data_IF_712986597643
#
_entry.id   IF_712986597643
#
_cell.length_a   1.000
_cell.length_b   1.000
_cell.length_c   1.000
_cell.angle_alpha   90.00
_cell.angle_beta   90.00
_cell.angle_gamma   90.00
#
_symmetry.space_group_name_H-M   'P 1'
#
loop_
_entity.id
_entity.type
_entity.pdbx_description
1 polymer ?
#
# COMPACT_ATOMS: atom_id res chain seq x y z
N UNK A 1 -2.60 12.00 -20.14
CA UNK A 1 -1.43 11.23 -20.09
C UNK A 1 0.01 11.25 -19.12
N UNK A 2 0.05 10.56 -18.12
CA UNK A 2 1.10 10.17 -17.05
C UNK A 2 2.44 10.18 -17.65
N UNK A 3 3.57 10.47 -17.32
CA UNK A 3 5.02 10.55 -17.73
C UNK A 3 5.69 9.81 -18.30
N UNK A 4 6.24 10.04 -19.26
CA UNK A 4 7.65 9.11 -20.14
C UNK A 4 8.48 8.33 -18.93
N UNK A 5 7.72 7.56 -18.17
CA UNK A 5 8.50 6.58 -17.38
C UNK A 5 7.73 5.26 -17.49
N UNK A 6 8.27 4.06 -18.25
CA UNK A 6 7.19 3.02 -18.23
C UNK A 6 6.53 2.17 -17.35
N UNK A 7 6.14 3.09 -16.49
CA UNK A 7 4.47 2.53 -15.59
C UNK A 7 3.59 1.61 -16.60
N UNK A 8 4.38 0.73 -17.34
CA UNK A 8 3.46 -0.12 -18.47
C UNK A 8 2.46 -1.15 -17.61
N UNK A 9 2.63 -1.29 -16.26
CA UNK A 9 1.55 -2.05 -15.07
C UNK A 9 0.96 -0.74 -14.38
N UNK A 10 -0.71 -1.77 -13.80
CA UNK A 10 -1.47 -0.83 -13.40
C UNK A 10 -0.73 -0.79 -11.84
N UNK A 11 0.39 -2.20 -11.66
CA UNK A 11 1.01 -2.18 -10.39
C UNK A 11 2.11 -0.97 -10.29
N UNK A 12 3.30 -0.62 -11.39
CA UNK A 12 4.03 0.41 -11.05
C UNK A 12 2.80 1.72 -10.83
N UNK A 13 2.00 2.30 -11.61
CA UNK A 13 1.63 3.25 -11.37
C UNK A 13 0.95 2.85 -9.83
N UNK A 14 0.29 2.25 -9.06
CA UNK A 14 -0.36 2.05 -7.76
C UNK A 14 1.22 2.55 -7.02
N UNK A 15 2.30 1.77 -7.43
CA UNK A 15 3.58 2.00 -5.86
C UNK A 15 3.96 3.35 -6.45
N UNK A 16 4.01 4.13 -8.04
CA UNK A 16 4.36 5.64 -7.75
C UNK A 16 3.10 6.38 -6.86
N UNK A 17 1.91 6.11 -6.88
CA UNK A 17 1.07 6.69 -6.48
C UNK A 17 0.79 6.44 -4.23
N UNK A 18 0.91 5.18 -4.30
CA UNK A 18 1.09 5.01 -2.93
C UNK A 18 2.55 6.18 -2.50
N UNK A 19 3.55 5.95 -3.26
CA UNK A 19 4.90 6.45 -2.44
C UNK A 19 4.59 8.35 -2.75
N UNK A 20 3.53 8.85 -3.29
CA UNK A 20 3.18 10.06 -2.91
C UNK A 20 3.92 11.50 -4.14
N UNK A 21 4.47 9.93 -5.15
CA UNK A 21 5.85 11.02 -6.06
C UNK A 21 5.12 11.70 -7.07
N UNK A 22 3.43 11.72 -7.40
CA UNK A 22 3.24 12.12 -8.36
C UNK A 22 3.12 13.70 -8.27
N UNK A 23 4.14 14.69 -8.65
CA UNK A 23 3.57 16.15 -9.10
C UNK A 23 2.29 16.26 -9.48
N UNK A 24 1.50 15.85 -9.88
CA UNK A 24 0.17 16.27 -10.32
C UNK A 24 -1.05 15.22 -9.79
N UNK A 25 -0.35 14.40 -8.88
CA UNK A 25 -1.48 13.81 -8.05
C UNK A 25 -1.08 14.35 -6.17
N UNK A 26 -0.77 14.95 -6.21
CA UNK A 26 -0.03 15.37 -4.31
C UNK A 26 -1.35 15.29 -3.57
N UNK A 27 -2.68 14.85 -3.98
CA UNK A 27 -3.24 14.31 -2.81
C UNK A 27 -3.42 12.68 -2.91
N UNK A 28 -2.93 12.58 -4.00
CA UNK A 28 -3.14 10.80 -3.41
C UNK A 28 -1.54 10.34 -3.35
N UNK A 29 -1.59 9.64 -2.06
CA UNK A 29 -0.65 8.63 -0.84
C UNK A 29 -1.57 7.74 -0.71
N UNK A 30 -0.33 6.75 0.13
CA UNK A 30 -0.67 5.53 0.78
C UNK A 30 -2.23 5.95 1.44
N UNK A 31 -2.34 6.83 2.35
CA UNK A 31 -3.30 7.21 3.44
C UNK A 31 -4.56 7.91 3.01
N UNK A 32 -4.88 8.33 1.80
CA UNK A 32 -5.63 8.45 0.91
C UNK A 32 -6.38 7.23 0.11
N UNK A 33 -5.45 6.64 -0.24
CA UNK A 33 -5.34 5.39 -1.32
C UNK A 33 -6.06 4.20 0.32
N UNK A 34 -5.65 4.30 1.14
CA UNK A 34 -6.23 3.43 2.55
C UNK A 34 -7.38 3.57 2.83
N UNK A 35 -7.88 4.88 2.83
CA UNK A 35 -9.14 5.39 3.49
C UNK A 35 -10.18 5.38 2.15
N UNK A 36 -9.81 5.26 0.70
CA UNK A 36 -10.56 5.16 -0.13
C UNK A 36 -10.62 3.41 -0.41
N UNK A 37 -9.86 2.54 -0.03
CA UNK A 37 -10.07 1.15 -0.38
C UNK A 37 -11.35 0.88 1.02
N UNK A 38 -10.89 1.09 2.19
CA UNK A 38 -12.00 1.19 3.37
C UNK A 38 -12.87 1.42 3.51
N UNK A 39 -13.29 2.91 2.26
CA UNK A 39 -14.60 3.30 2.26
C UNK A 39 -15.86 2.41 1.48
N UNK A 40 -14.93 1.46 0.52
CA UNK A 40 -15.26 0.35 -0.53
C UNK A 40 -15.46 -0.99 0.15
N UNK A 41 -14.83 -1.04 1.67
CA UNK A 41 -14.80 -2.65 2.07
C UNK A 41 -15.07 -2.42 3.57
N UNK A 42 -16.60 -2.16 3.57
CA UNK A 42 -17.14 -1.83 5.30
C UNK A 42 -17.01 -3.17 5.74
N UNK A 43 -16.84 -4.41 5.16
CA UNK A 43 -17.32 -5.67 5.73
C UNK A 43 -15.53 -5.86 6.03
N UNK A 44 -14.33 -4.95 5.70
CA UNK A 44 -13.27 -5.90 6.30
C UNK A 44 -12.33 -7.03 5.39
N UNK A 45 -13.48 -7.17 4.14
CA UNK A 45 -12.89 -8.45 3.44
C UNK A 45 -11.44 -8.27 3.07
N UNK A 46 -10.54 -7.08 2.63
CA UNK A 46 -8.89 -7.07 2.69
C UNK A 46 -8.51 -5.90 3.66
N UNK A 47 -9.44 -5.21 3.86
CA UNK A 47 -8.74 -3.80 4.75
C UNK A 47 -8.87 -4.61 6.36
N UNK A 48 -7.43 -4.26 7.10
CA UNK A 48 -7.12 -4.60 8.37
C UNK A 48 -8.25 -3.07 8.90
N UNK A 49 -9.15 -3.70 10.14
CA UNK A 49 -9.59 -2.59 11.22
C UNK A 49 -7.98 -1.89 12.24
N UNK A 50 -7.27 -0.64 11.27
CA UNK A 50 -6.74 0.01 12.37
C UNK A 50 -7.25 1.06 13.31
N UNK A 51 -7.65 0.23 14.19
CA UNK A 51 -8.02 1.33 15.57
C UNK A 51 -6.94 2.21 16.07
N UNK A 52 -6.94 3.32 16.10
CA UNK A 52 -6.24 4.34 16.35
C UNK A 52 -5.11 4.64 15.21
N UNK A 53 -5.73 4.56 14.16
CA UNK A 53 -4.23 4.77 12.94
C UNK A 53 -4.37 6.67 12.52
N UNK A 54 -2.96 6.83 12.86
CA UNK A 54 -3.00 8.44 12.97
C UNK A 54 -2.66 9.16 11.50
N UNK A 55 -2.08 7.86 10.62
CA UNK A 55 -1.54 8.48 9.21
C UNK A 55 -0.18 7.78 8.74
N UNK A 56 0.78 7.66 7.74
CA UNK A 56 1.90 7.20 7.28
C UNK A 56 2.92 7.98 8.29
N UNK A 57 3.66 7.06 9.31
CA UNK A 57 4.67 7.81 9.89
C UNK A 57 5.72 8.02 8.69
N UNK A 58 6.14 9.39 9.13
CA UNK A 58 7.21 10.11 7.71
C UNK A 58 8.56 10.01 8.99
N UNK A 59 9.18 9.25 8.08
CA UNK A 59 10.78 8.93 8.76
C UNK A 59 11.54 10.66 8.27
N UNK A 60 12.75 11.26 8.58
CA UNK A 60 13.64 12.02 8.08
C UNK A 60 14.85 11.53 8.68
N UNK A 61 15.85 11.19 7.98
CA UNK A 61 17.36 10.97 8.30
C UNK A 61 17.41 12.30 8.69
N UNK A 62 18.50 12.37 10.00
CA UNK A 62 19.68 13.53 10.28
C UNK A 62 20.95 13.35 10.02
N UNK A 63 21.32 14.28 9.71
CA UNK A 63 22.83 14.20 9.76
C UNK A 63 23.81 13.40 10.61
N UNK A 64 23.40 13.33 11.88
CA UNK A 64 23.56 12.15 12.90
C UNK A 64 23.77 11.22 12.58
N UNK A 65 22.73 10.33 11.72
CA UNK A 65 22.61 8.92 10.89
C UNK A 65 23.96 8.85 10.35
N UNK A 66 25.18 10.12 9.80
CA UNK A 66 26.48 9.83 9.13
C UNK A 66 27.63 9.16 10.07
N UNK A 67 27.73 7.62 9.85
CA UNK A 67 28.57 6.85 10.43
C UNK A 67 29.93 7.29 9.46
N UNK A 68 30.90 8.72 10.00
CA UNK A 68 31.82 9.54 9.71
C UNK A 68 32.87 8.66 9.43
N UNK A 69 33.22 7.64 9.75
CA UNK A 69 34.32 6.70 9.80
C UNK A 69 34.54 5.67 8.46
N UNK A 70 32.77 5.35 8.10
CA UNK A 70 32.99 4.49 6.91
C UNK A 70 32.48 5.24 6.08
N UNK A 71 31.79 7.15 5.78
CA UNK A 71 31.25 7.59 5.18
C UNK A 71 29.64 6.86 4.53
N UNK A 72 29.45 6.25 5.25
CA UNK A 72 28.12 5.87 5.37
C UNK A 72 26.85 5.96 6.58
N UNK A 73 25.51 5.97 5.87
CA UNK A 73 24.67 6.04 6.42
C UNK A 73 23.54 4.87 7.07
N UNK A 74 23.84 5.33 8.24
CA UNK A 74 22.76 4.10 9.15
C UNK A 74 21.30 4.51 9.56
N UNK A 75 20.58 3.27 9.36
CA UNK A 75 18.55 3.28 9.49
C UNK A 75 19.27 2.79 10.78
N UNK A 76 19.19 3.83 11.84
CA UNK A 76 18.46 3.14 13.44
C UNK A 76 17.43 2.47 14.14
N UNK A 77 16.41 2.09 12.75
CA UNK A 77 15.55 1.55 13.12
C UNK A 77 15.62 0.01 12.81
N UNK A 78 16.64 -0.38 11.48
CA UNK A 78 17.01 -1.68 11.21
C UNK A 78 18.29 -2.13 11.07
N UNK A 79 19.27 -1.14 11.52
CA UNK A 79 20.62 -0.96 10.89
C UNK A 79 21.43 -1.41 9.48
N UNK A 80 20.59 -1.02 8.86
CA UNK A 80 21.00 -1.07 7.29
C UNK A 80 21.58 0.21 7.02
N UNK A 81 22.75 0.10 5.97
CA UNK A 81 23.61 0.80 5.31
C UNK A 81 23.10 1.09 4.58
N UNK A 82 23.79 2.68 4.02
CA UNK A 82 23.28 3.15 2.79
C UNK A 82 24.66 4.06 2.49
N UNK A 83 25.14 4.27 1.11
CA UNK A 83 26.30 5.01 0.55
C UNK A 83 25.87 6.18 0.66
N UNK A 84 24.35 6.76 0.86
CA UNK A 84 24.23 8.10 0.65
C UNK A 84 23.08 8.51 1.64
N UNK A 85 22.99 9.83 2.23
CA UNK A 85 21.62 10.68 2.69
C UNK A 85 20.00 10.03 2.04
N UNK A 86 20.24 10.72 0.52
CA UNK A 86 19.15 9.87 -0.47
C UNK A 86 18.91 9.00 -0.21
N UNK A 87 19.58 7.97 -0.68
CA UNK A 87 19.34 6.85 -0.48
C UNK A 87 18.36 6.24 1.32
N UNK A 88 19.37 6.58 2.64
CA UNK A 88 17.91 6.47 3.46
C UNK A 88 16.98 6.85 3.69
N UNK A 89 17.23 8.42 3.15
CA UNK A 89 15.91 9.11 3.50
C UNK A 89 14.78 8.51 2.40
N UNK A 90 15.14 7.37 1.00
CA UNK A 90 14.13 6.76 0.29
C UNK A 90 13.59 5.45 1.06
N UNK A 91 14.50 5.00 2.29
CA UNK A 91 14.43 3.79 2.80
C UNK A 91 13.17 4.12 3.66
N UNK A 92 13.73 4.84 4.64
CA UNK A 92 12.37 5.44 5.74
C UNK A 92 11.77 6.43 5.33
N UNK A 93 11.35 6.86 4.67
CA UNK A 93 10.52 7.07 3.51
C UNK A 93 9.38 5.80 2.69
N UNK A 94 10.07 4.56 3.16
CA UNK A 94 9.43 3.49 2.54
C UNK A 94 8.45 2.65 3.71
N UNK A 95 7.57 1.62 3.02
CA UNK A 95 6.51 1.21 3.70
C UNK A 95 6.77 0.03 4.61
N UNK A 96 8.22 -0.23 5.21
CA UNK A 96 8.68 -1.04 5.78
C UNK A 96 8.59 -1.10 7.34
N UNK A 97 8.13 0.34 7.78
CA UNK A 97 8.26 0.87 9.22
C UNK A 97 6.66 0.73 9.34
N UNK A 98 5.98 0.48 8.12
CA UNK A 98 4.14 0.98 8.36
C UNK A 98 3.43 -0.14 8.38
N UNK A 99 2.54 -0.03 9.50
CA UNK A 99 1.81 -0.89 9.74
C UNK A 99 1.22 -1.57 8.63
N UNK A 100 1.03 -2.98 8.58
CA UNK A 100 0.08 -3.76 7.87
C UNK A 100 -1.61 -3.39 7.62
N UNK A 101 -1.88 -2.43 6.39
CA UNK A 101 -3.39 -2.11 5.61
C UNK A 101 -4.40 -3.15 5.37
N UNK A 102 -3.29 -4.08 4.80
CA UNK A 102 -4.25 -5.24 4.17
C UNK A 102 -4.07 -6.48 4.55
N UNK A 103 -4.94 -7.31 4.31
CA UNK A 103 -4.91 -9.02 4.49
C UNK A 103 -5.12 -9.76 3.08
N UNK A 104 -5.10 -11.18 3.06
CA UNK A 104 -5.77 -12.18 2.14
C UNK A 104 -7.35 -12.13 2.59
N UNK A 105 -8.46 -12.26 2.55
CA UNK A 105 -9.56 -12.95 2.39
C UNK A 105 -9.36 -14.05 2.80
N UNK A 106 -8.80 -14.80 2.30
CA UNK A 106 -8.56 -16.17 2.71
C UNK A 106 -7.99 -16.38 3.78
N UNK A 107 -8.85 -17.26 4.69
CA UNK A 107 -9.04 -17.77 6.07
C UNK A 107 -7.45 -18.71 5.97
N UNK A 108 -6.91 -19.21 5.18
CA UNK A 108 -5.65 -19.98 5.18
C UNK A 108 -4.62 -19.47 4.92
N UNK A 109 -4.74 -18.37 4.53
CA UNK A 109 -2.94 -17.76 3.68
C UNK A 109 -2.79 -16.36 4.78
N UNK A 110 -3.91 -15.95 5.29
CA UNK A 110 -3.12 -14.92 6.52
C UNK A 110 -1.94 -14.35 6.40
N UNK A 111 -1.96 -13.62 5.10
CA UNK A 111 -0.79 -13.18 4.78
C UNK A 111 -1.53 -11.43 5.00
N UNK A 112 -0.30 -10.60 4.74
CA UNK A 112 -1.02 -9.31 5.58
C UNK A 112 0.01 -8.80 4.67
N UNK A 113 -0.39 -7.15 4.43
CA UNK A 113 0.62 -6.28 2.95
C UNK A 113 0.19 -5.22 4.08
N UNK A 114 1.44 -4.03 3.89
CA UNK A 114 1.48 -2.48 4.04
C UNK A 114 1.29 -1.73 2.86
N UNK A 115 1.34 -2.58 1.96
CA UNK A 115 1.01 -1.52 0.39
C UNK A 115 -0.84 -2.37 -0.54
N UNK A 116 -1.18 -1.88 -1.07
CA UNK A 116 -2.01 -2.00 -1.85
C UNK A 116 -1.58 -2.73 -2.94
N UNK A 117 -0.60 -1.93 -3.52
CA UNK A 117 0.53 -3.06 -4.72
C UNK A 117 0.72 -4.43 -4.50
N UNK A 118 1.30 -4.54 -3.29
CA UNK A 118 1.73 -6.01 -2.48
C UNK A 118 0.34 -6.97 -2.71
N UNK A 119 -0.77 -6.32 -2.02
CA UNK A 119 -2.34 -7.29 -1.56
C UNK A 119 -1.96 -7.64 -3.83
N UNK A 120 -2.59 -6.20 -4.88
CA UNK A 120 -3.24 -6.44 -5.44
C UNK A 120 -1.97 -7.82 -6.35
N UNK A 121 -0.82 -7.34 -6.32
CA UNK A 121 -0.17 -8.70 -6.91
C UNK A 121 0.25 -9.81 -5.92
N UNK A 122 -0.32 -10.12 -4.97
CA UNK A 122 -0.36 -11.68 -4.17
C UNK A 122 -1.96 -12.22 -4.48
N UNK A 123 -3.00 -11.11 -4.99
CA UNK A 123 -4.12 -12.05 -5.29
C UNK A 123 -3.87 -12.64 -7.45
N UNK A 124 -3.49 -11.68 -7.75
CA UNK A 124 -2.75 -11.78 -9.36
C UNK A 124 -2.18 -13.08 -9.48
N UNK A 125 -1.08 -13.14 -8.30
CA UNK A 125 -0.19 -14.57 -8.69
C UNK A 125 -1.04 -15.66 -8.16
N UNK A 126 -2.21 -15.75 -8.38
CA UNK A 126 -3.02 -17.08 -7.90
C UNK A 126 -2.37 -17.68 -7.26
N UNK A 127 -1.20 -17.80 -6.15
CA UNK A 127 -0.22 -18.55 -5.59
C UNK A 127 -1.17 -18.82 -4.28
N UNK A 128 -1.90 -17.75 -3.82
CA UNK A 128 -2.56 -18.30 -2.62
C UNK A 128 -4.08 -18.95 -2.89
N UNK A 129 -4.53 -18.66 -4.28
CA UNK A 129 -5.47 -19.00 -4.78
C UNK A 129 -6.64 -18.58 -4.19
N UNK A 130 -6.66 -17.23 -3.61
CA UNK A 130 -7.94 -15.98 -3.28
C UNK A 130 -8.77 -15.87 -4.87
N UNK A 131 -8.18 -16.14 -5.98
CA UNK A 131 -8.46 -16.08 -7.42
C UNK A 131 -9.67 -17.22 -7.57
N UNK A 132 -9.70 -17.87 -6.98
CA UNK A 132 -11.59 -19.00 -6.79
C UNK A 132 -12.65 -18.56 -7.53
N UNK A 133 -12.75 -17.30 -8.58
CA UNK A 133 -13.63 -16.74 -8.98
C UNK A 133 -15.19 -17.36 -8.87
N UNK A 134 -15.39 -17.85 -7.45
CA UNK A 134 -16.78 -18.64 -7.01
C UNK A 134 -17.51 -17.49 -6.79
N UNK A 135 -16.51 -16.64 -5.73
CA UNK A 135 -18.14 -15.76 -4.82
C UNK A 135 -17.47 -14.27 -5.06
N UNK A 136 -16.89 -13.75 -5.73
CA UNK A 136 -16.06 -11.96 -6.49
C UNK A 136 -17.58 -11.63 -7.11
N UNK A 137 -17.81 -12.74 -8.22
CA UNK A 137 -19.54 -12.09 -8.52
C UNK A 137 -20.64 -12.05 -7.76
N UNK A 138 -20.69 -12.49 -6.46
CA UNK A 138 -21.69 -12.93 -6.00
C UNK A 138 -21.69 -11.55 -5.35
N UNK A 139 -20.59 -11.05 -4.58
CA UNK A 139 -20.24 -10.11 -3.80
C UNK A 139 -20.37 -8.47 -4.83
N UNK A 140 -19.72 -8.61 -5.94
CA UNK A 140 -19.81 -7.62 -6.15
C UNK A 140 -21.46 -7.26 -7.73
N UNK A 141 -21.64 -8.44 -7.78
CA UNK A 141 -23.83 -8.13 -8.40
C UNK A 141 -24.70 -7.57 -7.04
N UNK A 142 -24.07 -8.21 -5.69
CA UNK A 142 -24.90 -7.60 -4.70
C UNK A 142 -24.45 -6.62 -4.42
N UNK A 143 -23.42 -5.46 -4.81
CA UNK A 143 -23.01 -4.25 -4.71
C UNK A 143 -23.94 -3.44 -5.82
N UNK A 144 -24.26 -3.95 -7.18
CA UNK A 144 -24.94 -3.38 -8.10
C UNK A 144 -26.73 -4.13 -8.21
N UNK A 145 -26.58 -4.23 -7.01
CA UNK A 145 -28.10 -5.12 -7.40
C UNK A 145 -28.75 -4.38 -6.12
N UNK A 146 -28.24 -3.26 -5.04
CA UNK A 146 -28.68 -2.54 -4.33
C UNK A 146 -29.27 -0.92 -4.34
N UNK A 147 -29.24 -0.28 -6.15
CA UNK A 147 -29.42 0.69 -6.84
C UNK A 147 -30.68 0.27 -7.16
N UNK A 148 -32.14 -0.99 -6.92
CA UNK A 148 -32.95 -0.78 -7.12
C UNK A 148 -33.71 0.02 -6.92
N UNK A 149 -33.97 1.19 -7.40
CA UNK A 149 -35.35 2.22 -6.97
C UNK A 149 -36.67 1.30 -6.55
N UNK A 150 -37.02 1.93 -5.25
CA UNK A 150 -38.24 1.70 -4.73
C UNK A 150 -39.15 2.79 -5.95
N UNK A 151 -40.14 2.19 -6.24
CA UNK A 151 -41.35 2.52 -6.90
C UNK A 151 -42.49 1.89 -6.04
N UNK A 152 -43.25 3.20 -6.88
CA UNK A 152 -44.98 2.73 -5.76
C UNK A 152 -45.75 1.88 -6.35
#
# INVERSE_FOLDING_TARGET
PFYKRDLSSANGLMYHLERGSCPKAAGLNRDTLYKLVRSKDPGGAITNNLIGWHGSSHYEANHLANYQHFQVWECYLCHRLFGSLNGLNQHLNSPVYQEKSYHCPKRDCRKEFTTLTAIINHLDGEACGCTRFGNAQQGIRSMISGNRRIGF
#
